data_IF_843085138443
#
_entry.id   IF_843085138443
#
_cell.length_a   1.000
_cell.length_b   1.000
_cell.length_c   1.000
_cell.angle_alpha   90.00
_cell.angle_beta   90.00
_cell.angle_gamma   90.00
#
_symmetry.space_group_name_H-M   'P 1'
#
loop_
_entity.id
_entity.type
_entity.pdbx_description
1 polymer ?
#
# COMPACT_ATOMS: atom_id res chain seq x y z
N UNK A 1 -9.33 38.12 -58.58
CA UNK A 1 -10.78 37.77 -58.09
C UNK A 1 -11.52 38.87 -56.62
N UNK A 2 -13.02 38.93 -56.62
CA UNK A 2 -13.29 39.42 -55.42
C UNK A 2 -13.79 38.12 -54.72
N UNK A 3 -14.26 38.15 -53.34
CA UNK A 3 -14.82 39.02 -52.55
C UNK A 3 -14.32 39.18 -51.30
N UNK A 4 -14.31 40.03 -50.19
CA UNK A 4 -15.48 40.97 -49.70
C UNK A 4 -16.59 40.45 -49.37
N UNK A 5 -17.36 40.56 -48.32
CA UNK A 5 -17.19 41.85 -47.06
C UNK A 5 -18.17 41.14 -45.50
N UNK A 6 -18.30 41.09 -44.03
CA UNK A 6 -17.91 42.78 -43.93
C UNK A 6 -17.98 42.76 -42.28
N UNK A 7 -17.37 43.66 -41.71
CA UNK A 7 -17.87 44.64 -40.20
C UNK A 7 -18.49 44.46 -39.06
N UNK A 8 -17.82 44.62 -38.18
CA UNK A 8 -18.79 45.43 -36.93
C UNK A 8 -20.56 45.25 -36.67
N UNK A 9 -20.65 44.65 -35.64
CA UNK A 9 -21.24 45.49 -34.28
C UNK A 9 -21.64 45.28 -33.48
N UNK A 10 -21.96 45.71 -31.99
CA UNK A 10 -21.24 46.69 -31.40
C UNK A 10 -21.74 45.87 -29.61
N UNK A 11 -21.85 47.19 -28.72
CA UNK A 11 -22.01 46.50 -27.07
C UNK A 11 -23.28 46.75 -26.41
N UNK A 12 -23.91 46.06 -25.53
CA UNK A 12 -24.65 46.47 -24.80
C UNK A 12 -23.85 45.76 -23.23
N UNK A 13 -23.54 46.63 -22.70
CA UNK A 13 -23.36 46.60 -20.92
C UNK A 13 -24.27 46.91 -20.22
N UNK A 14 -25.33 46.05 -19.82
CA UNK A 14 -26.57 47.02 -18.87
C UNK A 14 -27.20 46.00 -18.40
N UNK A 15 -26.90 45.90 -16.68
CA UNK A 15 -27.81 45.73 -15.60
C UNK A 15 -29.19 44.70 -15.98
N UNK A 16 -29.24 43.71 -14.99
CA UNK A 16 -30.35 43.89 -13.48
C UNK A 16 -29.46 42.91 -12.80
N UNK A 17 -30.25 43.23 -11.40
CA UNK A 17 -29.95 42.01 -10.15
C UNK A 17 -31.37 41.79 -10.31
N UNK A 18 -31.45 40.26 -9.67
CA UNK A 18 -32.54 39.94 -9.24
C UNK A 18 -32.19 38.81 -8.15
N UNK A 19 -32.81 38.31 -7.38
CA UNK A 19 -32.49 37.86 -6.34
C UNK A 19 -32.75 36.38 -6.61
N UNK A 20 -31.76 35.66 -5.60
CA UNK A 20 -31.43 33.99 -5.75
C UNK A 20 -33.21 32.91 -5.25
N UNK A 21 -32.92 31.93 -6.22
CA UNK A 21 -33.21 31.12 -6.02
C UNK A 21 -32.45 30.06 -5.71
N UNK A 22 -32.42 29.31 -4.65
CA UNK A 22 -31.75 27.81 -4.58
C UNK A 22 -31.54 27.00 -5.00
N UNK A 23 -31.22 26.23 -6.15
CA UNK A 23 -31.07 25.17 -7.20
C UNK A 23 -30.97 23.81 -5.99
N UNK A 24 -32.72 22.93 -5.72
CA UNK A 24 -32.16 21.73 -4.66
C UNK A 24 -30.98 20.74 -5.45
N UNK A 25 -30.59 20.89 -7.10
CA UNK A 25 -30.10 20.12 -7.65
C UNK A 25 -28.84 20.14 -7.46
N UNK A 26 -28.19 21.44 -6.66
CA UNK A 26 -27.03 21.31 -6.34
C UNK A 26 -26.01 20.89 -5.09
N UNK A 27 -27.52 20.59 -4.19
CA UNK A 27 -27.12 20.12 -3.04
C UNK A 27 -27.32 18.30 -3.26
N UNK A 28 -27.99 17.68 -3.57
CA UNK A 28 -28.20 16.32 -3.60
C UNK A 28 -26.87 15.63 -4.16
N UNK A 29 -26.15 16.03 -4.94
CA UNK A 29 -24.76 15.42 -5.52
C UNK A 29 -23.69 15.40 -4.67
N UNK A 30 -23.93 16.66 -3.98
CA UNK A 30 -23.06 16.57 -2.49
C UNK A 30 -23.51 16.17 -1.04
N UNK A 31 -24.25 14.99 -1.22
CA UNK A 31 -24.69 14.41 -0.24
C UNK A 31 -24.79 12.64 -0.50
N UNK A 32 -24.07 12.16 -1.54
CA UNK A 32 -23.70 10.48 -1.80
C UNK A 32 -22.80 10.25 -1.87
N UNK A 33 -21.39 10.55 -1.42
CA UNK A 33 -20.50 10.71 -0.66
C UNK A 33 -20.21 10.16 0.65
N UNK A 34 -21.38 9.62 0.72
CA UNK A 34 -21.40 8.75 2.59
C UNK A 34 -19.89 8.86 3.09
N UNK A 35 -19.51 9.86 3.76
CA UNK A 35 -18.09 10.03 4.46
C UNK A 35 -17.95 9.39 6.07
N UNK A 36 -18.01 8.02 5.34
CA UNK A 36 -18.04 7.10 6.77
C UNK A 36 -16.84 7.09 7.49
N UNK A 37 -16.16 8.31 7.80
CA UNK A 37 -15.78 8.66 8.72
C UNK A 37 -15.11 7.46 9.68
N UNK A 38 -14.45 6.34 9.23
CA UNK A 38 -14.02 5.11 9.75
C UNK A 38 -13.81 5.44 11.72
N UNK A 39 -14.52 4.75 12.74
CA UNK A 39 -14.35 5.10 13.91
C UNK A 39 -13.27 4.86 14.63
N UNK A 40 -12.37 5.32 15.35
CA UNK A 40 -11.09 5.50 15.99
C UNK A 40 -11.15 3.67 16.18
N UNK A 41 -11.88 3.21 17.09
CA UNK A 41 -11.92 1.78 17.37
C UNK A 41 -11.58 1.06 15.72
N UNK A 42 -12.94 0.99 14.63
CA UNK A 42 -12.49 0.43 13.54
C UNK A 42 -10.86 0.69 13.33
N UNK A 43 -10.38 1.39 12.60
CA UNK A 43 -9.07 2.32 12.49
C UNK A 43 -8.19 1.09 13.31
N UNK A 44 -8.51 1.01 14.34
CA UNK A 44 -7.27 0.54 15.54
C UNK A 44 -7.23 -1.28 15.16
N UNK A 45 -9.07 -1.58 14.82
CA UNK A 45 -8.85 -3.15 15.00
C UNK A 45 -8.47 -3.61 13.44
N UNK A 46 -8.95 -3.03 12.35
CA UNK A 46 -8.01 -3.35 10.82
C UNK A 46 -7.02 -3.13 10.67
N UNK A 47 -5.80 -2.35 11.78
CA UNK A 47 -4.74 -2.28 11.10
C UNK A 47 -4.50 -2.95 12.54
N UNK A 48 -4.78 -3.39 13.49
CA UNK A 48 -4.04 -4.43 14.13
C UNK A 48 -4.37 -6.06 13.19
N UNK A 49 -5.63 -6.02 12.89
CA UNK A 49 -5.80 -7.41 12.25
C UNK A 49 -5.26 -7.62 10.84
N UNK A 50 -4.85 -6.45 10.13
CA UNK A 50 -3.68 -6.39 8.94
C UNK A 50 -2.70 -6.44 9.46
N UNK A 51 -1.79 -5.75 10.15
CA UNK A 51 -0.51 -6.11 10.42
C UNK A 51 -0.61 -7.61 11.32
N UNK A 52 -1.40 -8.56 11.79
CA UNK A 52 -1.26 -9.43 12.04
C UNK A 52 -1.12 -10.57 11.24
N UNK A 53 -1.99 -10.63 10.27
CA UNK A 53 -2.04 -11.36 8.96
C UNK A 53 -0.96 -10.78 8.44
N UNK A 54 -0.42 -10.00 7.70
CA UNK A 54 0.98 -9.70 7.22
C UNK A 54 2.09 -10.63 8.07
N UNK A 55 2.02 -10.24 9.41
CA UNK A 55 3.34 -11.16 10.36
C UNK A 55 3.09 -12.60 9.95
N UNK A 56 1.90 -13.30 10.37
CA UNK A 56 1.93 -14.87 9.86
C UNK A 56 2.58 -14.96 8.46
N UNK A 57 1.83 -14.19 7.80
CA UNK A 57 2.63 -14.37 6.15
C UNK A 57 4.18 -14.44 6.02
N UNK A 58 4.57 -12.99 7.31
CA UNK A 58 6.01 -12.73 6.57
C UNK A 58 6.87 -14.16 7.57
N UNK A 59 6.11 -14.76 8.58
CA UNK A 59 6.77 -15.81 9.57
C UNK A 59 6.53 -17.22 8.31
N UNK A 60 5.68 -17.27 7.44
CA UNK A 60 5.66 -18.00 6.89
C UNK A 60 6.56 -18.68 5.51
N UNK A 61 6.32 -16.89 4.87
CA UNK A 61 7.78 -16.50 4.07
C UNK A 61 9.17 -16.96 4.71
N UNK A 62 9.36 -16.40 5.92
CA UNK A 62 11.07 -16.67 6.38
C UNK A 62 10.98 -18.36 6.58
N UNK A 63 10.06 -19.32 7.04
CA UNK A 63 10.36 -20.52 7.52
C UNK A 63 10.40 -21.24 5.96
N UNK A 64 9.71 -20.93 4.87
CA UNK A 64 9.86 -21.23 3.77
C UNK A 64 11.45 -20.77 2.81
N UNK A 65 11.90 -19.69 3.32
CA UNK A 65 12.71 -19.26 2.60
C UNK A 65 12.55 -17.97 1.44
N UNK A 66 11.01 -17.75 1.62
CA UNK A 66 10.58 -16.78 0.50
C UNK A 66 10.83 -15.35 0.60
N UNK A 67 10.45 -14.09 -0.19
CA UNK A 67 10.56 -12.89 -0.40
C UNK A 67 9.07 -12.26 -0.99
N UNK A 68 9.25 -11.03 -0.81
CA UNK A 68 8.04 -10.04 -0.85
C UNK A 68 9.16 -9.38 -1.79
N UNK A 69 8.61 -8.08 -2.95
CA UNK A 69 9.08 -7.23 -3.51
C UNK A 69 9.40 -5.89 -1.93
N UNK A 70 9.95 -4.66 -2.60
CA UNK A 70 9.58 -3.32 -1.59
C UNK A 70 10.72 -4.23 -0.37
N UNK A 71 10.86 -2.83 0.54
CA UNK A 71 11.47 -2.73 2.00
C UNK A 71 11.52 -3.93 2.83
N UNK A 72 10.05 -4.65 2.51
CA UNK A 72 10.00 -6.22 2.92
C UNK A 72 10.88 -7.04 2.50
N UNK A 73 11.04 -7.44 1.06
CA UNK A 73 11.89 -8.35 0.18
C UNK A 73 13.73 -7.95 0.91
N UNK A 74 14.14 -6.16 0.91
CA UNK A 74 15.15 -6.12 1.53
C UNK A 74 15.63 -6.19 2.87
N UNK A 75 14.45 -5.93 3.50
CA UNK A 75 14.95 -7.02 4.68
C UNK A 75 14.93 -8.53 4.45
N UNK A 76 14.02 -9.46 4.11
CA UNK A 76 14.57 -10.37 3.95
C UNK A 76 15.58 -11.07 3.28
N UNK A 77 16.32 -10.19 2.34
CA UNK A 77 17.55 -10.40 1.92
C UNK A 77 18.75 -10.10 2.79
N UNK A 78 18.58 -9.34 3.93
CA UNK A 78 19.53 -8.66 4.97
C UNK A 78 19.43 -10.21 6.02
N UNK A 79 18.10 -10.30 6.19
CA UNK A 79 17.99 -11.32 7.16
C UNK A 79 18.49 -12.83 6.44
N UNK A 80 18.42 -12.78 5.71
CA UNK A 80 18.76 -14.49 5.04
C UNK A 80 20.19 -14.41 4.58
N UNK A 81 21.30 -13.12 4.61
CA UNK A 81 22.46 -12.55 4.34
C UNK A 81 23.50 -12.70 5.32
N UNK A 82 22.32 -12.19 6.77
CA UNK A 82 23.24 -12.13 7.88
C UNK A 82 22.85 -13.26 9.53
N UNK A 83 21.86 -13.46 8.62
CA UNK A 83 20.97 -14.11 9.80
C UNK A 83 20.32 -13.55 11.05
N UNK A 84 20.70 -12.08 10.92
CA UNK A 84 19.91 -11.20 12.18
C UNK A 84 18.29 -11.61 11.88
N UNK A 85 17.68 -11.19 13.25
CA UNK A 85 15.98 -11.06 13.44
C UNK A 85 15.52 -11.04 12.08
N UNK A 86 14.53 -11.25 11.44
CA UNK A 86 13.69 -10.43 10.40
C UNK A 86 13.16 -9.12 10.36
N UNK A 87 12.46 -9.13 11.96
CA UNK A 87 11.62 -8.04 12.61
C UNK A 87 12.31 -7.04 12.77
N UNK A 88 13.73 -7.25 13.36
CA UNK A 88 14.65 -5.93 13.39
C UNK A 88 15.38 -5.66 12.33
N UNK A 89 15.51 -6.09 11.45
CA UNK A 89 16.46 -5.92 10.28
C UNK A 89 15.06 -4.96 9.70
N UNK A 90 14.11 -5.03 9.68
CA UNK A 90 12.63 -4.54 9.00
C UNK A 90 12.08 -3.31 10.08
N UNK A 91 12.19 -3.18 10.83
CA UNK A 91 11.95 -2.03 11.95
C UNK A 91 13.12 -0.94 11.62
N UNK A 92 14.35 -1.55 11.67
CA UNK A 92 15.85 -0.46 11.57
C UNK A 92 15.72 0.07 9.61
N UNK A 93 15.44 -0.61 8.76
CA UNK A 93 15.22 0.16 7.77
C UNK A 93 13.97 0.48 7.62
N UNK A 94 13.11 0.86 7.98
CA UNK A 94 11.83 1.59 8.01
C UNK A 94 11.99 3.27 8.91
N UNK A 95 12.99 3.03 9.70
CA UNK A 95 13.45 4.26 10.54
C UNK A 95 13.67 5.58 10.03
N UNK A 96 14.50 5.72 8.48
CA UNK A 96 14.50 6.85 7.38
C UNK A 96 13.74 6.96 7.30
N UNK A 97 12.70 6.70 6.76
CA UNK A 97 11.31 6.78 6.10
C UNK A 97 10.51 7.20 7.02
N UNK A 98 10.29 6.66 8.15
CA UNK A 98 9.47 7.17 9.27
C UNK A 98 9.69 8.93 9.44
N UNK A 99 10.90 9.48 9.48
CA UNK A 99 11.45 10.72 9.52
C UNK A 99 11.07 11.27 8.30
N UNK A 100 11.09 10.36 7.13
CA UNK A 100 11.03 11.28 6.08
C UNK A 100 9.17 11.26 5.50
N UNK A 101 8.58 10.28 6.38
CA UNK A 101 6.71 10.51 5.91
C UNK A 101 6.47 11.70 6.81
N UNK A 102 7.17 11.41 7.97
CA UNK A 102 6.21 12.90 9.11
C UNK A 102 6.65 14.19 8.36
N UNK A 103 7.66 14.03 7.64
CA UNK A 103 7.73 15.39 6.89
C UNK A 103 7.15 16.30 5.74
N UNK A 104 6.84 14.90 5.48
CA UNK A 104 6.20 15.02 3.55
C UNK A 104 4.73 14.33 3.55
N UNK A 105 3.98 13.76 4.35
CA UNK A 105 2.95 12.97 3.78
C UNK A 105 2.08 13.39 5.39
N UNK A 106 3.12 13.14 6.41
CA UNK A 106 1.92 13.63 7.36
C UNK A 106 1.77 12.71 8.73
N UNK A 107 1.84 13.68 9.45
CA UNK A 107 1.96 13.20 11.29
C UNK A 107 1.09 11.49 11.52
N UNK A 108 -0.51 11.65 10.95
CA UNK A 108 -1.55 10.54 11.74
C UNK A 108 -1.02 9.61 10.06
N UNK A 109 -1.08 9.45 9.09
CA UNK A 109 -0.31 8.71 8.51
C UNK A 109 1.35 7.74 8.80
N UNK A 110 2.28 8.82 9.20
CA UNK A 110 3.40 8.30 9.93
C UNK A 110 3.07 6.95 11.11
N UNK A 111 2.32 7.88 12.15
CA UNK A 111 1.90 7.22 13.48
C UNK A 111 1.38 5.66 12.64
N UNK A 112 0.12 5.29 12.33
CA UNK A 112 -0.31 4.50 11.73
C UNK A 112 0.59 3.37 11.13
N UNK A 113 1.63 4.23 10.06
CA UNK A 113 2.54 3.34 9.28
C UNK A 113 3.68 2.80 9.93
N UNK A 114 3.81 3.31 11.63
CA UNK A 114 5.05 3.12 12.60
C UNK A 114 4.33 1.76 13.60
N UNK A 115 3.12 2.32 14.04
CA UNK A 115 2.00 1.08 14.65
C UNK A 115 1.67 0.20 14.11
N UNK A 116 1.57 -0.02 12.43
CA UNK A 116 1.68 -1.57 11.97
C UNK A 116 3.04 -2.21 11.96
N UNK A 117 3.66 -1.13 11.18
CA UNK A 117 5.44 -1.89 11.45
C UNK A 117 6.20 -2.71 12.81
N UNK A 118 5.79 -1.48 13.61
CA UNK A 118 6.53 -2.13 14.91
C UNK A 118 5.51 -3.67 15.15
N UNK A 119 3.85 -3.74 15.46
CA UNK A 119 3.49 -4.60 15.39
C UNK A 119 4.11 -5.59 14.43
N UNK A 120 3.92 -5.43 13.41
CA UNK A 120 4.53 -6.54 12.49
C UNK A 120 5.92 -7.14 12.63
N UNK A 121 6.88 -6.20 13.04
CA UNK A 121 8.41 -6.25 13.51
C UNK A 121 8.13 -7.25 15.32
N UNK A 122 7.34 -6.90 15.88
CA UNK A 122 7.68 -7.79 17.14
C UNK A 122 6.72 -9.33 16.57
N UNK A 123 5.48 -9.47 15.54
CA UNK A 123 4.98 -10.33 15.80
C UNK A 123 5.92 -11.53 14.76
N UNK A 124 6.74 -10.83 14.10
CA UNK A 124 7.85 -11.72 13.16
C UNK A 124 9.22 -12.18 14.33
N UNK A 125 9.45 -11.32 15.23
CA UNK A 125 9.99 -11.63 16.38
C UNK A 125 9.99 -12.44 17.59
N UNK A 126 9.19 -12.22 18.08
CA UNK A 126 8.56 -13.17 19.44
C UNK A 126 7.66 -13.91 18.61
N UNK A 127 7.17 -14.21 17.63
CA UNK A 127 6.05 -14.94 17.30
C UNK A 127 6.62 -16.32 16.83
N UNK A 128 8.00 -16.63 16.54
CA UNK A 128 8.54 -18.42 16.44
C UNK A 128 8.65 -19.09 17.94
N UNK A 129 8.54 -17.67 18.85
CA UNK A 129 8.89 -18.23 20.14
C UNK A 129 7.19 -19.11 21.30
N UNK A 130 5.83 -18.50 19.80
CA UNK A 130 4.51 -18.69 19.90
C UNK A 130 3.83 -19.79 19.29
N UNK A 131 4.35 -19.89 17.92
CA UNK A 131 4.04 -20.52 16.98
C UNK A 131 5.13 -21.69 15.95
N UNK A 132 5.74 -22.11 16.33
CA UNK A 132 7.07 -23.34 15.77
C UNK A 132 6.38 -23.93 14.61
N UNK A 133 7.08 -23.58 13.69
CA UNK A 133 6.67 -24.39 12.31
C UNK A 133 7.79 -25.44 11.98
N UNK A 134 7.64 -26.32 12.44
CA UNK A 134 8.62 -27.11 11.99
C UNK A 134 9.37 -27.53 10.23
N UNK A 135 8.10 -27.94 9.40
CA UNK A 135 8.20 -28.18 8.14
C UNK A 135 7.14 -27.39 7.85
N UNK A 136 7.21 -26.65 6.79
CA UNK A 136 6.75 -25.80 5.78
C UNK A 136 6.63 -25.85 4.27
N UNK A 137 5.92 -26.45 3.27
CA UNK A 137 6.58 -26.52 1.87
C UNK A 137 6.29 -25.26 1.51
N UNK A 138 7.37 -25.03 0.01
CA UNK A 138 6.97 -23.64 -0.37
C UNK A 138 6.29 -23.59 -0.81
N UNK A 139 5.20 -23.93 -1.73
CA UNK A 139 3.90 -24.09 -2.36
C UNK A 139 3.06 -23.56 -1.31
N UNK A 140 2.71 -24.36 -0.28
CA UNK A 140 1.41 -23.66 0.14
C UNK A 140 2.38 -22.85 1.37
N UNK A 141 3.09 -22.30 1.40
CA UNK A 141 3.76 -20.70 1.88
C UNK A 141 3.33 -19.66 0.88
N UNK A 142 3.10 -19.70 -0.30
CA UNK A 142 3.63 -18.66 -1.31
C UNK A 142 1.81 -18.82 -1.30
N UNK A 143 1.67 -19.73 -1.58
CA UNK A 143 -0.55 -19.48 -1.69
C UNK A 143 -1.10 -18.88 -0.43
N UNK A 144 -0.54 -19.45 0.65
CA UNK A 144 -1.35 -19.70 1.72
C UNK A 144 -0.82 -18.05 2.33
N UNK A 145 0.61 -18.06 2.64
CA UNK A 145 1.32 -16.67 2.91
C UNK A 145 0.51 -15.42 1.75
N UNK A 146 0.56 -15.79 0.88
CA UNK A 146 0.15 -14.76 -0.63
C UNK A 146 -1.26 -13.92 -0.14
N UNK A 147 -2.21 -14.97 0.36
CA UNK A 147 -3.74 -14.71 0.32
C UNK A 147 -3.63 -13.94 2.03
N UNK A 148 -2.89 -14.31 2.86
CA UNK A 148 -2.87 -13.64 3.68
C UNK A 148 -2.30 -12.34 4.00
N UNK A 149 -1.09 -11.97 3.05
CA UNK A 149 -0.11 -11.25 2.85
C UNK A 149 -1.55 -9.87 1.96
N UNK A 150 -2.35 -10.09 1.06
CA UNK A 150 -3.20 -9.91 0.42
C UNK A 150 -4.43 -9.16 1.33
N UNK A 151 -4.88 -9.91 1.64
CA UNK A 151 -5.74 -9.56 3.02
C UNK A 151 -5.08 -8.54 3.68
N UNK A 152 -4.47 -8.67 4.70
CA UNK A 152 -4.16 -7.75 5.51
C UNK A 152 -3.38 -6.24 4.87
N UNK A 153 -2.68 -6.41 3.81
CA UNK A 153 -2.13 -5.07 2.99
C UNK A 153 -3.60 -4.82 2.56
N UNK A 154 -4.86 -5.20 1.80
CA UNK A 154 -5.84 -4.33 1.64
C UNK A 154 -6.72 -4.02 3.13
N UNK A 155 -6.44 -4.45 3.94
CA UNK A 155 -6.91 -3.94 5.27
C UNK A 155 -6.45 -3.01 5.58
N UNK A 156 -5.13 -2.82 5.65
CA UNK A 156 -4.13 -1.54 5.85
C UNK A 156 -4.14 -0.37 4.98
N UNK A 157 -4.34 -0.47 3.71
CA UNK A 157 -4.82 0.13 2.30
C UNK A 157 -5.74 0.99 2.60
N UNK A 158 -7.23 0.23 2.65
CA UNK A 158 -8.32 0.83 3.43
C UNK A 158 -8.06 1.70 4.37
N UNK A 159 -7.49 1.97 5.38
CA UNK A 159 -7.43 2.52 6.56
C UNK A 159 -6.10 3.33 6.29
N UNK A 160 -5.71 3.85 5.34
CA UNK A 160 -4.54 4.77 4.96
C UNK A 160 -3.45 4.60 5.93
N UNK A 161 -3.10 3.17 6.42
CA UNK A 161 -1.83 2.88 6.57
C UNK A 161 -0.84 2.04 5.41
N UNK A 162 0.19 1.76 5.79
CA UNK A 162 2.09 1.25 4.86
C UNK A 162 2.43 0.15 5.76
N UNK A 163 2.75 -0.76 4.52
CA UNK A 163 4.30 -1.40 5.26
C UNK A 163 5.18 -0.92 5.42
N UNK A 164 5.51 0.64 4.45
CA UNK A 164 6.36 1.52 5.05
C UNK A 164 7.15 2.12 3.64
N UNK A 165 8.42 1.86 3.77
CA UNK A 165 9.63 2.74 3.17
C UNK A 165 9.06 3.18 1.29
N UNK A 166 9.37 1.84 0.81
CA UNK A 166 8.73 1.73 -0.82
C UNK A 166 7.87 2.48 -0.71
N UNK A 167 6.50 2.37 -0.41
CA UNK A 167 5.62 3.00 -0.76
C UNK A 167 5.55 4.86 0.12
N UNK A 168 6.21 5.09 1.21
CA UNK A 168 6.46 6.04 1.15
C UNK A 168 7.59 6.56 0.10
N UNK A 169 8.53 6.11 -0.76
CA UNK A 169 9.24 6.68 -1.72
C UNK A 169 8.34 6.79 -3.13
N UNK A 170 7.54 5.34 -3.19
CA UNK A 170 6.91 5.93 -4.55
C UNK A 170 5.68 6.80 -4.25
N UNK A 171 5.14 7.11 -3.18
CA UNK A 171 3.87 8.01 -3.09
C UNK A 171 4.90 9.61 -3.20
N UNK A 172 6.28 9.74 -2.53
CA UNK A 172 6.60 11.35 -2.99
C UNK A 172 7.44 11.27 -4.02
N UNK A 173 8.22 10.25 -4.88
CA UNK A 173 8.42 10.06 -5.97
C UNK A 173 6.91 10.88 -7.27
N UNK A 174 6.20 10.83 -7.23
CA UNK A 174 4.61 10.85 -7.51
C UNK A 174 4.44 12.45 -7.33
N UNK A 175 4.55 12.47 -5.92
CA UNK A 175 4.22 14.42 -5.78
C UNK A 175 5.59 14.80 -6.47
N UNK A 176 6.59 14.76 -6.54
CA UNK A 176 7.65 15.62 -6.27
C UNK A 176 7.80 15.52 -8.15
N UNK A 177 7.74 14.55 -8.31
CA UNK A 177 8.43 14.09 -9.98
C UNK A 177 7.19 13.83 -11.09
N UNK A 178 6.07 13.68 -10.29
CA UNK A 178 4.98 13.13 -11.19
C UNK A 178 5.49 12.05 -12.02
N UNK A 179 6.02 10.76 -11.61
CA UNK A 179 6.44 9.58 -11.85
C UNK A 179 4.94 8.99 -11.42
N UNK A 180 4.30 8.28 -12.01
CA UNK A 180 2.88 7.34 -11.12
C UNK A 180 3.96 6.10 -10.18
N UNK A 181 3.40 6.19 -8.85
CA UNK A 181 3.92 5.62 -7.82
C UNK A 181 4.17 3.83 -8.61
N UNK A 182 3.53 3.64 -9.13
CA UNK A 182 3.34 1.56 -9.30
C UNK A 182 4.91 1.57 -10.23
N UNK A 183 5.14 2.61 -10.64
CA UNK A 183 6.32 2.39 -11.67
C UNK A 183 7.61 2.21 -10.85
N UNK A 184 7.63 3.14 -10.03
CA UNK A 184 9.04 3.04 -9.00
C UNK A 184 8.52 2.19 -8.26
N UNK A 185 7.32 1.52 -7.88
CA UNK A 185 7.35 0.16 -6.93
C UNK A 185 7.71 -1.03 -7.42
N UNK A 186 7.52 -0.89 -8.72
CA UNK A 186 8.11 -2.01 -9.64
C UNK A 186 10.11 -1.67 -9.93
N UNK A 187 10.07 -0.74 -10.34
CA UNK A 187 11.58 -0.68 -10.01
C UNK A 187 12.38 -0.91 -8.97
N UNK A 188 12.05 -0.20 -7.78
CA UNK A 188 11.93 -1.41 -6.07
C UNK A 188 12.20 -2.58 -6.15
N UNK A 189 10.40 -2.73 -6.67
CA UNK A 189 10.71 -4.46 -6.42
C UNK A 189 11.39 -5.49 -7.16
N UNK A 190 11.68 -5.23 -8.59
CA UNK A 190 12.72 -5.43 -9.61
C UNK A 190 14.18 -5.63 -9.10
N UNK A 191 14.74 -4.41 -8.34
CA UNK A 191 15.81 -4.49 -7.87
C UNK A 191 15.91 -5.43 -6.52
N UNK A 192 15.22 -5.23 -5.86
CA UNK A 192 14.75 -6.33 -4.87
C UNK A 192 15.06 -7.99 -4.82
N UNK A 193 14.20 -8.10 -6.14
CA UNK A 193 14.27 -9.52 -6.53
C UNK A 193 15.94 -9.44 -7.66
N UNK A 194 16.58 -8.75 -7.97
CA UNK A 194 17.67 -8.97 -8.27
C UNK A 194 18.58 -9.61 -7.59
N UNK A 195 18.55 -8.63 -6.48
CA UNK A 195 19.32 -9.21 -5.31
C UNK A 195 19.22 -10.28 -4.62
N UNK A 196 17.61 -10.15 -4.20
CA UNK A 196 17.73 -11.89 -3.80
C UNK A 196 18.06 -12.86 -4.27
N UNK A 197 18.50 -13.27 -5.64
CA UNK A 197 19.00 -14.09 -6.61
C UNK A 197 20.53 -14.09 -6.34
N UNK A 198 20.91 -13.26 -5.44
CA UNK A 198 22.77 -13.33 -5.11
C UNK A 198 22.58 -14.34 -3.59
N UNK A 199 21.93 -14.42 -3.04
CA UNK A 199 21.46 -14.66 -1.70
C UNK A 199 20.69 -15.77 -1.92
N UNK A 200 19.60 -16.17 -2.29
CA UNK A 200 18.41 -17.38 -2.45
C UNK A 200 18.25 -17.75 -3.56
N UNK A 201 18.44 -18.78 -3.62
CA UNK A 201 18.07 -20.25 -4.54
C UNK A 201 17.14 -19.65 -5.84
N UNK A 202 17.12 -20.02 -6.68
CA UNK A 202 15.89 -19.52 -7.96
C UNK A 202 14.96 -20.19 -7.86
N UNK A 203 14.51 -21.11 -7.07
CA UNK A 203 13.62 -21.59 -6.90
C UNK A 203 12.69 -21.11 -5.74
N UNK A 204 13.00 -20.70 -4.74
CA UNK A 204 12.52 -19.76 -3.57
C UNK A 204 12.63 -19.06 -4.09
N UNK A 205 13.03 -18.12 -5.36
CA UNK A 205 12.34 -16.74 -6.09
C UNK A 205 11.20 -17.16 -7.00
N UNK A 206 11.61 -18.03 -7.89
CA UNK A 206 9.88 -18.51 -8.16
C UNK A 206 9.09 -18.69 -7.14
N UNK A 207 9.01 -19.68 -5.87
CA UNK A 207 7.77 -19.62 -5.01
C UNK A 207 7.57 -17.89 -4.70
N UNK A 208 8.36 -17.44 -4.28
CA UNK A 208 8.66 -15.84 -3.68
C UNK A 208 7.53 -14.75 -5.21
N UNK A 209 7.41 -15.17 -6.63
CA UNK A 209 7.09 -14.92 -7.69
C UNK A 209 5.62 -15.51 -7.60
N UNK A 210 5.27 -16.68 -7.11
CA UNK A 210 3.72 -16.94 -7.53
C UNK A 210 3.15 -16.20 -6.00
N UNK A 211 4.23 -16.06 -4.71
CA UNK A 211 3.42 -15.39 -3.37
C UNK A 211 2.60 -14.23 -3.95
N UNK A 212 3.70 -13.65 -4.51
CA UNK A 212 3.27 -11.97 -5.36
C UNK A 212 2.23 -11.97 -6.21
N UNK A 213 2.05 -13.13 -7.00
CA UNK A 213 1.11 -13.22 -7.88
C UNK A 213 -0.30 -13.52 -7.31
N UNK A 214 -0.13 -14.06 -6.35
CA UNK A 214 -1.70 -14.98 -5.56
C UNK A 214 -2.16 -13.88 -4.80
N UNK A 215 -0.88 -13.02 -4.00
CA UNK A 215 -1.40 -11.78 -3.21
C UNK A 215 -1.85 -10.68 -4.88
N UNK A 216 -1.62 -10.67 -5.49
CA UNK A 216 -2.00 -9.72 -6.62
C UNK A 216 -3.04 -9.74 -7.05
N UNK A 217 -3.16 -10.89 -7.78
CA UNK A 217 -4.97 -11.64 -7.89
C UNK A 217 -5.83 -11.28 -7.24
N UNK A 218 -6.03 -11.85 -5.63
CA UNK A 218 -6.47 -11.40 -4.03
C UNK A 218 -6.52 -10.04 -4.09
N UNK A 219 -5.39 -9.17 -4.16
CA UNK A 219 -6.07 -8.11 -4.46
C UNK A 219 -6.80 -7.22 -5.43
N UNK A 220 -6.58 -7.88 -6.74
CA UNK A 220 -7.45 -7.01 -8.00
C UNK A 220 -8.63 -7.61 -7.84
N UNK A 221 -9.04 -9.22 -7.19
CA UNK A 221 -10.46 -9.32 -7.36
C UNK A 221 -11.14 -9.23 -6.40
N UNK A 222 -10.66 -8.64 -5.48
CA UNK A 222 -11.04 -7.59 -4.25
C UNK A 222 -11.59 -6.20 -4.05
N UNK A 223 -10.80 -5.70 -5.18
CA UNK A 223 -10.40 -4.19 -5.44
C UNK A 223 -11.16 -4.03 -6.46
N UNK A 224 -12.30 -4.17 -6.79
CA UNK A 224 -13.21 -4.14 -7.48
C UNK A 224 -14.39 -2.44 -7.18
N UNK A 225 -14.51 -1.75 -7.73
CA UNK A 225 -14.69 -0.57 -7.42
C UNK A 225 -16.65 -0.51 -7.58
N UNK A 226 -16.94 0.18 -7.30
CA UNK A 226 -18.68 0.74 -7.20
C UNK A 226 -19.55 -0.73 -6.00
N UNK A 227 -19.22 -1.49 -5.32
CA UNK A 227 -19.37 -2.71 -5.02
C UNK A 227 -19.94 -2.21 -3.46
N UNK A 228 -19.45 -1.10 -2.77
CA UNK A 228 -19.27 -0.64 -1.42
C UNK A 228 -19.89 0.83 -1.65
N UNK A 229 -20.67 1.21 -2.60
CA UNK A 229 -21.86 2.21 -2.09
C UNK A 229 -22.62 2.07 -2.38
N UNK A 230 -23.39 2.29 -0.94
CA UNK A 230 -24.46 1.78 -0.51
C UNK A 230 -25.60 1.90 -1.44
N UNK A 231 -26.73 0.79 -0.82
CA UNK A 231 -27.94 1.36 -1.58
C UNK A 231 -29.11 1.85 -0.90
#
# INVERSE_FOLDING_TARGET
MASSTSFFTSPLFRLSRSRGSSTPVAKSVSEHSSDLQHSAYENAQALFAGSLFVGIAMMMFAQAGLLIGSTAGLAFVLHYATGWPFGLVYFAINIPFYWFAWNRIGRRFTVKTFACVAMLSAVTTFGPQFLHIDYLHPLFAAIAGGLLMGTGVLFMARHQSSLGGATIVSLYAQDRWKIPAGKVQMAIDVAVVLLALSVVSWQRVAWSILAAVVMSVFIWVSHRPGRYAGR
#
